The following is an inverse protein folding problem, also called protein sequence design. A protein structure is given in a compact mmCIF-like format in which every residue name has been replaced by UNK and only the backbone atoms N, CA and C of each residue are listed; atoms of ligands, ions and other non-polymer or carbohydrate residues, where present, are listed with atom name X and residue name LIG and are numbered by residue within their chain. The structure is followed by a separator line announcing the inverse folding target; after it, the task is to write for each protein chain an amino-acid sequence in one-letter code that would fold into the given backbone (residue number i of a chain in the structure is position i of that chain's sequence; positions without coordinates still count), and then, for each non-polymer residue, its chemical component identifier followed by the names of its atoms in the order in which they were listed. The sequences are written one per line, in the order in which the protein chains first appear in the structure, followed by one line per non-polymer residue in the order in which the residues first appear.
data_IF_055491337628
#
_entry.id   IF_055491337628
#
_cell.length_a   1.000
_cell.length_b   1.000
_cell.length_c   1.000
_cell.angle_alpha   90.00
_cell.angle_beta   90.00
_cell.angle_gamma   90.00
#
_symmetry.space_group_name_H-M   'P 1'
#
loop_
_entity.id
_entity.type
_entity.pdbx_description
1 polymer ?
#
# COMPACT_ATOMS: atom_id res chain seq x y z
N UNK A 1 -20.83 -28.19 25.83
CA UNK A 1 -20.32 -26.51 26.63
C UNK A 1 -21.16 -25.67 25.30
N UNK A 2 -22.05 -24.79 26.00
CA UNK A 2 -22.42 -23.79 25.62
C UNK A 2 -21.60 -23.20 24.37
N UNK A 3 -21.33 -22.89 22.84
CA UNK A 3 -20.82 -21.74 22.07
C UNK A 3 -21.80 -20.78 22.56
N UNK A 4 -21.21 -19.66 23.74
CA UNK A 4 -21.34 -18.64 24.14
C UNK A 4 -21.06 -17.94 22.59
N UNK A 5 -22.58 -17.84 21.80
CA UNK A 5 -22.76 -16.91 20.59
C UNK A 5 -21.79 -14.90 20.65
N UNK A 6 -20.72 -14.89 20.74
CA UNK A 6 -19.78 -13.97 20.82
C UNK A 6 -20.45 -12.65 19.54
N UNK A 7 -20.72 -11.77 19.47
CA UNK A 7 -21.19 -11.46 18.26
C UNK A 7 -19.89 -10.57 17.63
N UNK A 8 -18.79 -11.02 17.63
CA UNK A 8 -17.59 -10.45 16.92
C UNK A 8 -17.41 -10.12 15.56
N UNK A 9 -17.33 -9.10 15.06
CA UNK A 9 -17.29 -9.32 13.35
C UNK A 9 -15.88 -8.19 13.38
N UNK A 10 -15.53 -9.05 12.31
CA UNK A 10 -14.00 -8.34 12.47
C UNK A 10 -13.70 -7.56 10.72
N UNK A 11 -13.51 -6.71 10.66
CA UNK A 11 -13.36 -5.98 9.03
C UNK A 11 -11.40 -5.58 9.12
N UNK A 12 -10.94 -6.03 7.66
CA UNK A 12 -9.82 -5.74 7.07
C UNK A 12 -9.88 -4.81 5.99
N UNK A 13 -8.92 -3.65 6.04
CA UNK A 13 -8.49 -3.34 4.26
C UNK A 13 -7.30 -2.95 4.81
N UNK A 14 -6.78 -2.49 3.42
CA UNK A 14 -5.28 -2.57 3.37
C UNK A 14 -4.84 -2.63 1.42
N UNK A 15 -3.79 -2.01 1.25
CA UNK A 15 -3.25 -2.18 -0.24
C UNK A 15 -2.05 -2.96 -0.48
N UNK A 16 -2.20 -3.32 -1.97
CA UNK A 16 -0.74 -3.98 -2.40
C UNK A 16 -0.99 -3.36 -3.42
N UNK A 17 0.48 -2.76 -3.53
CA UNK A 17 1.22 -1.70 -4.35
C UNK A 17 2.17 -2.58 -5.08
N UNK A 18 1.93 -2.31 -6.46
CA UNK A 18 2.99 -3.32 -7.68
C UNK A 18 3.39 -1.78 -8.52
N UNK A 19 4.47 -2.32 -9.46
CA UNK A 19 5.24 -1.11 -10.19
C UNK A 19 5.25 -2.37 -11.49
N UNK A 20 4.50 -2.14 -12.85
CA UNK A 20 3.99 -2.95 -13.80
C UNK A 20 5.37 -2.47 -14.70
N UNK A 21 5.71 -3.72 -15.20
CA UNK A 21 7.08 -3.79 -16.34
C UNK A 21 6.41 -3.63 -17.53
N UNK A 22 7.50 -3.67 -18.54
CA UNK A 22 7.28 -4.02 -20.09
C UNK A 22 6.01 -4.69 -20.42
N UNK A 23 6.21 -5.79 -20.08
CA UNK A 23 5.72 -7.40 -20.05
C UNK A 23 4.22 -6.90 -19.53
N UNK A 24 3.90 -6.12 -18.38
CA UNK A 24 3.00 -6.07 -17.23
C UNK A 24 3.02 -6.53 -16.43
N UNK A 25 3.87 -7.70 -16.00
CA UNK A 25 4.71 -8.10 -14.42
C UNK A 25 4.82 -7.23 -13.77
N UNK A 26 4.71 -7.55 -12.36
CA UNK A 26 5.39 -6.40 -11.37
C UNK A 26 6.97 -7.04 -11.28
N UNK A 27 7.30 -5.43 -11.34
CA UNK A 27 8.74 -5.44 -11.18
C UNK A 27 9.09 -5.72 -9.74
N UNK A 28 10.25 -5.86 -9.71
CA UNK A 28 11.47 -5.88 -8.31
C UNK A 28 11.66 -4.12 -7.84
N UNK A 29 11.07 -3.94 -6.89
CA UNK A 29 11.50 -2.43 -6.68
C UNK A 29 12.10 -2.50 -5.45
N UNK A 30 12.29 -1.18 -4.61
CA UNK A 30 12.48 -0.93 -3.53
C UNK A 30 10.90 0.18 -2.91
N UNK A 31 10.68 -0.97 -2.60
CA UNK A 31 9.43 -0.21 -1.88
C UNK A 31 9.66 0.50 -0.63
N UNK A 32 10.23 0.33 -0.18
CA UNK A 32 10.92 1.13 1.58
C UNK A 32 11.77 2.50 1.49
N UNK A 33 12.25 2.53 0.27
CA UNK A 33 12.94 3.93 -0.15
C UNK A 33 12.75 4.92 0.51
N UNK A 34 11.67 5.07 0.84
CA UNK A 34 11.13 6.79 1.06
C UNK A 34 10.66 6.93 2.58
N UNK A 35 10.97 8.43 2.53
CA UNK A 35 10.52 8.72 4.59
C UNK A 35 10.10 7.72 5.09
N UNK A 36 10.15 7.82 5.92
CA UNK A 36 9.20 6.83 7.33
C UNK A 36 8.09 8.04 7.26
N UNK A 37 6.88 7.34 6.99
CA UNK A 37 5.26 8.27 6.49
C UNK A 37 4.90 7.41 8.12
N UNK A 38 5.14 6.76 9.28
CA UNK A 38 4.79 6.29 10.05
C UNK A 38 5.15 7.11 11.83
N UNK A 39 4.48 7.24 12.53
CA UNK A 39 4.65 7.82 14.22
C UNK A 39 5.66 7.10 14.50
N UNK A 40 6.22 7.52 15.23
CA UNK A 40 7.64 6.92 16.00
C UNK A 40 7.25 5.64 17.04
N UNK A 41 5.86 5.69 17.66
CA UNK A 41 5.62 4.87 18.57
C UNK A 41 4.95 3.37 17.89
N UNK A 42 5.08 3.47 16.38
CA UNK A 42 4.96 2.03 15.54
C UNK A 42 6.14 1.43 15.30
N UNK A 43 5.98 0.17 15.74
CA UNK A 43 6.98 -0.45 15.74
C UNK A 43 7.70 -1.06 14.62
N UNK A 44 8.61 -0.77 14.24
CA UNK A 44 9.47 -1.41 13.07
C UNK A 44 10.65 -2.52 12.97
N UNK A 45 11.40 -3.21 12.15
CA UNK A 45 12.04 -4.20 12.43
C UNK A 45 13.44 -3.39 13.14
N UNK A 46 13.85 -2.44 13.16
CA UNK A 46 15.53 -2.00 13.88
C UNK A 46 14.49 -1.28 15.33
N UNK A 47 13.93 -0.96 15.40
CA UNK A 47 13.19 -0.84 17.13
C UNK A 47 12.49 -1.58 18.32
N UNK A 48 12.45 -2.31 17.30
CA UNK A 48 11.90 -3.67 18.42
C UNK A 48 12.56 -4.75 19.11
N UNK A 49 12.39 -5.21 20.09
CA UNK A 49 13.25 -6.17 21.00
C UNK A 49 12.92 -7.70 20.13
N UNK A 50 11.76 -7.59 19.37
CA UNK A 50 11.17 -8.93 18.79
C UNK A 50 11.12 -8.86 17.23
N UNK A 51 11.74 -7.58 16.82
CA UNK A 51 12.26 -7.50 15.47
C UNK A 51 13.16 -7.51 14.47
N UNK A 52 13.03 -7.81 13.27
CA UNK A 52 14.46 -7.82 12.42
C UNK A 52 15.69 -6.98 12.80
N UNK A 53 16.55 -7.44 13.47
CA UNK A 53 18.07 -6.85 13.63
C UNK A 53 19.18 -5.93 12.56
N UNK A 54 17.76 -5.57 11.62
CA UNK A 54 18.39 -5.42 10.88
C UNK A 54 18.18 -3.56 10.12
N UNK A 55 19.91 -2.88 9.91
CA UNK A 55 19.76 -1.87 9.95
C UNK A 55 19.44 -0.66 8.44
N UNK A 56 18.65 -1.48 7.83
CA UNK A 56 18.71 -1.91 6.48
C UNK A 56 17.21 -1.92 5.94
N UNK A 57 16.15 -1.26 6.27
CA UNK A 57 14.48 -1.54 5.66
C UNK A 57 14.76 -0.85 4.42
N UNK A 58 15.74 0.48 3.98
CA UNK A 58 15.43 1.06 2.70
C UNK A 58 16.18 0.07 1.48
N UNK A 59 17.00 -0.68 1.97
CA UNK A 59 17.53 -1.58 1.12
C UNK A 59 16.73 -3.00 0.63
N UNK A 60 15.67 -3.41 1.29
CA UNK A 60 14.76 -4.71 0.82
C UNK A 60 14.23 -4.08 -0.63
N UNK A 61 14.29 -5.32 -1.32
CA UNK A 61 13.56 -5.28 -2.76
C UNK A 61 12.74 -6.00 -2.49
N UNK A 62 11.29 -5.74 -2.58
CA UNK A 62 9.83 -6.85 -3.40
C UNK A 62 9.34 -6.39 -4.77
N UNK A 63 8.66 -7.46 -5.33
CA UNK A 63 7.55 -7.30 -5.95
C UNK A 63 6.45 -6.19 -5.52
N UNK A 64 5.79 -6.85 -4.50
CA UNK A 64 4.77 -5.68 -3.69
C UNK A 64 4.75 -5.12 -2.06
N UNK A 65 4.45 -4.31 -2.44
CA UNK A 65 4.06 -3.33 -0.81
C UNK A 65 2.89 -3.80 -0.35
N UNK A 66 3.08 -4.10 0.79
CA UNK A 66 1.62 -3.92 1.56
C UNK A 66 1.78 -3.14 2.60
N UNK A 67 0.84 -1.86 1.77
CA UNK A 67 0.33 -0.45 2.83
C UNK A 67 -0.96 -0.39 3.79
N UNK A 68 -0.49 -0.25 5.00
CA UNK A 68 -1.59 -0.62 6.11
C UNK A 68 -2.52 -0.77 5.98
N UNK A 69 -2.53 -2.42 5.99
CA UNK A 69 -3.76 -3.06 6.83
C UNK A 69 -3.98 -2.97 8.17
N UNK A 70 -4.82 -2.63 8.01
CA UNK A 70 -5.31 -2.61 9.91
C UNK A 70 -6.96 -3.23 9.99
N UNK A 71 -6.69 -4.48 10.83
CA UNK A 71 -8.00 -4.84 11.53
C UNK A 71 -8.76 -4.02 12.64
N UNK A 72 -9.88 -3.78 12.03
CA UNK A 72 -11.28 -3.49 13.19
C UNK A 72 -11.96 -4.63 13.79
N UNK A 73 -12.44 -4.63 14.87
CA UNK A 73 -13.25 -5.17 15.53
C UNK A 73 -14.69 -4.56 16.21
N UNK A 74 -15.70 -5.29 16.19
CA UNK A 74 -16.71 -5.15 16.45
C UNK A 74 -17.05 -6.00 16.94
N UNK A 75 -18.09 -5.04 18.20
CA UNK A 75 -18.99 -6.35 19.63
C UNK A 75 -19.63 -5.75 20.66
N UNK A 76 -20.30 -6.49 21.06
CA UNK A 76 -21.50 -5.72 21.97
C UNK A 76 -21.03 -5.74 23.57
N UNK A 77 -20.18 -6.26 23.94
CA UNK A 77 -19.42 -6.85 25.26
C UNK A 77 -18.09 -6.82 25.59
N UNK A 78 -17.30 -6.55 25.91
CA UNK A 78 -15.45 -6.49 26.45
C UNK A 78 -15.32 -8.44 26.06
N UNK A 79 -14.83 -8.58 25.54
CA UNK A 79 -14.27 -9.84 25.03
C UNK A 79 -12.62 -10.45 24.44
N UNK A 80 -12.19 -11.29 25.12
CA UNK A 80 -10.96 -11.30 24.89
C UNK A 80 -10.71 -12.31 23.47
N UNK A 81 -10.02 -11.10 22.36
CA UNK A 81 -9.78 -12.40 21.29
C UNK A 81 -8.33 -12.14 20.57
N UNK A 82 -8.30 -13.11 20.05
CA UNK A 82 -6.72 -13.56 19.60
C UNK A 82 -6.58 -13.67 17.94
N UNK A 83 -5.66 -12.96 17.51
CA UNK A 83 -5.36 -12.40 15.65
C UNK A 83 -3.85 -13.19 15.34
N UNK A 84 -4.08 -13.90 14.82
CA UNK A 84 -2.93 -14.20 14.02
C UNK A 84 -2.62 -14.25 12.30
N UNK A 85 -1.75 -13.69 11.78
CA UNK A 85 -1.98 -13.30 10.16
C UNK A 85 -0.73 -13.70 9.59
N UNK A 86 -1.04 -15.11 8.89
CA UNK A 86 0.59 -15.54 8.24
C UNK A 86 0.87 -14.98 7.02
N UNK A 87 2.01 -14.52 6.65
CA UNK A 87 2.36 -14.42 5.15
C UNK A 87 3.40 -14.81 5.11
N UNK A 88 3.14 -16.06 4.13
CA UNK A 88 3.97 -16.92 3.58
C UNK A 88 4.78 -16.36 2.59
N UNK A 89 4.47 -15.70 1.66
CA UNK A 89 5.26 -15.34 0.36
C UNK A 89 5.89 -13.60 0.61
N UNK A 90 5.45 -13.00 2.42
CA UNK A 90 6.02 -12.14 2.57
C UNK A 90 6.85 -11.53 4.07
N UNK A 91 7.21 -10.52 4.79
CA UNK A 91 7.59 -10.18 5.42
C UNK A 91 7.14 -9.33 6.35
N UNK A 92 6.79 -9.19 7.60
CA UNK A 92 6.33 -7.77 7.97
C UNK A 92 7.16 -6.70 8.65
N UNK A 93 7.28 -5.45 8.11
CA UNK A 93 8.25 -4.00 8.41
C UNK A 93 7.82 -3.31 9.45
N UNK A 94 6.40 -3.46 9.84
CA UNK A 94 5.81 -2.35 10.52
C UNK A 94 5.13 -2.68 11.34
N UNK A 95 4.50 -2.54 12.55
CA UNK A 95 3.61 -3.27 13.35
C UNK A 95 2.71 -2.29 14.78
N UNK A 96 1.45 -2.19 14.78
CA UNK A 96 1.42 -1.48 15.82
C UNK A 96 -0.18 -2.03 16.17
N UNK A 97 -0.29 -2.61 17.57
CA UNK A 97 0.00 -2.40 19.15
C UNK A 97 1.40 -3.91 19.31
N UNK A 98 2.26 -4.22 20.44
CA UNK A 98 3.06 -5.19 20.50
C UNK A 98 2.27 -6.20 20.20
N UNK A 99 3.05 -6.88 18.91
CA UNK A 99 2.87 -8.13 18.92
C UNK A 99 3.41 -9.50 19.44
N UNK A 100 3.01 -10.09 20.22
CA UNK A 100 3.55 -11.54 20.75
C UNK A 100 4.73 -12.12 19.83
N UNK A 101 4.37 -12.17 18.47
CA UNK A 101 5.46 -12.57 17.68
C UNK A 101 5.70 -12.10 16.53
N UNK A 102 6.71 -11.66 15.87
CA UNK A 102 6.69 -11.43 14.40
C UNK A 102 7.55 -12.41 13.79
N UNK A 103 7.38 -13.47 13.16
CA UNK A 103 7.93 -13.92 12.21
C UNK A 103 7.93 -14.44 10.75
N UNK A 104 7.26 -15.95 10.49
CA UNK A 104 6.87 -15.78 8.51
C UNK A 104 5.07 -15.26 8.92
N UNK A 105 5.15 -13.97 9.54
CA UNK A 105 3.91 -13.87 10.20
C UNK A 105 3.51 -12.61 10.73
N UNK A 106 2.40 -12.08 11.58
CA UNK A 106 2.50 -11.55 12.56
C UNK A 106 1.10 -12.17 13.48
N UNK A 107 1.37 -12.52 14.87
CA UNK A 107 0.59 -12.69 15.61
C UNK A 107 0.13 -11.66 17.12
N UNK A 108 -0.60 -11.14 17.58
CA UNK A 108 -1.00 -10.67 18.69
C UNK A 108 -1.22 -11.30 19.92
N UNK A 109 -1.33 -12.42 19.68
CA UNK A 109 -1.31 -13.49 20.58
C UNK A 109 -3.09 -13.04 21.48
N UNK A 110 -3.34 -12.79 22.84
CA UNK A 110 -4.66 -12.28 23.40
C UNK A 110 -4.21 -11.48 23.83
N UNK A 111 -5.60 -9.97 23.27
CA UNK A 111 -5.47 -8.34 23.45
C UNK A 111 -7.31 -8.74 24.01
N UNK A 112 -7.78 -7.86 24.48
CA UNK A 112 -8.87 -7.36 24.94
C UNK A 112 -9.78 -6.33 23.94
N UNK A 113 -10.98 -6.75 23.23
CA UNK A 113 -11.74 -5.59 22.94
C UNK A 113 -12.50 -4.74 23.48
N UNK A 114 -12.77 -3.53 23.29
CA UNK A 114 -13.40 -2.82 24.33
C UNK A 114 -14.72 -1.71 23.94
N UNK A 115 -15.90 -2.52 23.32
CA UNK A 115 -16.62 -1.49 22.91
C UNK A 115 -16.89 -0.54 23.85
N UNK A 116 -17.37 1.03 23.64
CA UNK A 116 -17.81 2.20 23.68
C UNK A 116 -16.50 2.50 25.04
N UNK A 117 -15.28 2.16 25.10
CA UNK A 117 -14.39 2.49 25.53
C UNK A 117 -13.96 3.98 25.25
N UNK A 118 -13.74 5.21 25.80
CA UNK A 118 -12.91 6.41 25.55
C UNK A 118 -11.59 6.11 26.27
N UNK A 119 -10.80 6.09 25.05
CA UNK A 119 -9.33 5.53 24.74
C UNK A 119 -8.61 6.92 24.10
N UNK A 120 -7.64 7.16 24.76
CA UNK A 120 -6.77 8.21 24.39
C UNK A 120 -5.59 7.25 23.64
N UNK A 121 -5.50 7.50 22.07
CA UNK A 121 -4.91 6.40 21.62
C UNK A 121 -3.09 7.44 21.74
N UNK A 122 -2.03 7.03 21.23
CA UNK A 122 -0.79 7.35 21.17
C UNK A 122 -0.94 8.15 19.71
N UNK A 123 -0.10 9.90 19.67
CA UNK A 123 -0.35 11.02 18.95
C UNK A 123 0.52 11.64 18.63
N UNK A 124 1.47 12.07 17.35
CA UNK A 124 2.33 12.79 17.78
C UNK A 124 2.19 14.15 16.76
N UNK A 125 2.81 15.34 16.99
CA UNK A 125 2.38 16.11 16.21
C UNK A 125 3.09 16.09 14.93
N UNK A 126 2.43 16.78 13.87
CA UNK A 126 3.18 16.35 12.33
C UNK A 126 1.49 15.74 11.83
N UNK A 127 1.23 15.34 10.50
CA UNK A 127 0.36 14.85 9.50
C UNK A 127 0.86 13.44 9.21
N UNK A 128 0.13 12.70 9.30
CA UNK A 128 0.51 11.15 9.12
C UNK A 128 -1.13 10.43 8.96
N UNK A 129 -0.83 9.68 7.39
CA UNK A 129 -1.38 9.14 6.96
C UNK A 129 -2.13 7.37 7.63
N UNK A 130 -1.52 7.50 9.12
CA UNK A 130 -1.83 6.34 10.17
C UNK A 130 -2.91 7.07 10.85
N UNK A 131 -3.27 8.17 11.06
CA UNK A 131 -4.31 8.46 12.00
C UNK A 131 -6.26 8.40 11.08
N UNK A 132 -5.60 8.89 10.18
CA UNK A 132 -7.14 8.55 9.71
C UNK A 132 -8.13 7.73 9.53
N UNK A 133 -7.31 6.50 9.43
CA UNK A 133 -7.85 4.93 9.81
C UNK A 133 -8.66 4.69 11.45
N UNK A 134 -8.55 5.78 12.43
CA UNK A 134 -9.16 6.00 13.23
C UNK A 134 -10.22 6.57 13.45
N UNK A 135 -10.89 6.93 12.34
CA UNK A 135 -12.25 7.70 11.96
C UNK A 135 -13.68 6.81 11.94
N UNK A 136 -13.23 5.06 12.78
CA UNK A 136 -14.19 4.48 12.50
C UNK A 136 -15.36 4.25 13.63
N UNK A 137 -16.16 2.99 13.43
CA UNK A 137 -17.11 3.01 14.67
C UNK A 137 -16.73 1.29 15.67
N UNK A 138 -15.28 1.23 15.38
CA UNK A 138 -14.35 -0.17 15.57
C UNK A 138 -13.98 0.38 17.14
N UNK A 139 -14.55 -0.76 17.89
CA UNK A 139 -14.04 -0.86 19.31
C UNK A 139 -12.48 -0.68 19.69
N UNK A 140 -11.82 0.09 20.29
CA UNK A 140 -10.76 -0.44 20.90
C UNK A 140 -10.62 -1.65 21.35
N UNK A 141 -8.79 -1.86 20.68
CA UNK A 141 -8.04 -3.24 21.32
C UNK A 141 -7.19 -2.44 22.24
N UNK A 142 -6.91 -3.28 23.70
CA UNK A 142 -5.84 -3.47 24.43
C UNK A 142 -5.37 -4.51 24.35
N UNK A 143 -3.97 -4.24 23.93
CA UNK A 143 -2.62 -5.31 24.03
C UNK A 143 -1.88 -5.04 25.16
N UNK A 144 -1.75 -6.20 26.09
CA UNK A 144 -0.66 -5.82 27.32
C UNK A 144 0.72 -7.07 26.88
N UNK A 145 1.62 -5.91 27.10
CA UNK A 145 3.02 -6.56 26.39
C UNK A 145 4.24 -6.49 27.19
N UNK A 146 5.33 -6.47 27.55
CA UNK A 146 6.27 -6.13 27.82
C UNK A 146 6.96 -4.97 27.83
N UNK A 147 6.32 -4.03 27.04
CA UNK A 147 6.47 -2.23 26.98
C UNK A 147 5.48 -1.95 27.76
N UNK A 148 4.68 -2.52 28.25
CA UNK A 148 3.42 -2.07 29.41
C UNK A 148 1.65 -2.16 28.53
N UNK A 149 0.92 -1.45 28.46
CA UNK A 149 -0.55 -1.75 28.05
C UNK A 149 -0.31 -0.69 26.64
N UNK A 150 -0.45 -0.92 26.00
CA UNK A 150 -1.28 -0.58 24.42
C UNK A 150 -2.41 -0.05 23.90
N UNK A 151 -2.68 1.20 23.41
CA UNK A 151 -4.12 0.88 22.84
C UNK A 151 -4.31 1.38 21.61
N UNK A 152 -5.44 1.02 20.76
CA UNK A 152 -5.13 1.41 19.39
C UNK A 152 -6.81 1.48 18.78
N UNK A 153 -7.27 2.07 18.07
CA UNK A 153 -8.54 1.60 17.48
C UNK A 153 -8.67 0.26 16.46
N UNK A 154 -7.54 -0.44 16.13
CA UNK A 154 -6.98 -1.25 15.25
C UNK A 154 -5.74 -2.09 15.30
N UNK A 155 -5.59 -3.52 14.81
CA UNK A 155 -3.70 -4.21 15.03
C UNK A 155 -3.67 -3.36 12.96
N UNK A 156 -2.90 -2.76 12.95
CA UNK A 156 -2.17 -2.32 12.18
C UNK A 156 -0.66 -3.40 11.66
N UNK A 157 -0.43 -3.47 10.45
CA UNK A 157 0.20 -4.21 9.81
C UNK A 157 0.86 -4.09 8.76
N UNK A 158 2.31 -4.02 8.15
CA UNK A 158 2.65 -3.57 7.01
C UNK A 158 3.92 -4.91 6.78
N UNK A 159 3.67 -4.78 5.43
CA UNK A 159 4.87 -5.88 4.95
C UNK A 159 5.22 -5.34 3.34
N UNK A 160 6.22 -6.34 3.04
CA UNK A 160 6.81 -6.79 1.97
C UNK A 160 6.81 -7.95 1.55
N UNK A 161 6.34 -8.45 -0.30
CA UNK A 161 6.50 -9.68 -0.21
C UNK A 161 6.73 -9.71 -2.09
N UNK A 162 6.70 -11.35 -2.25
CA UNK A 162 7.33 -11.97 -3.58
C UNK A 162 6.24 -12.80 -4.13
N UNK A 163 5.01 -12.03 -4.15
CA UNK A 163 3.89 -12.75 -4.91
C UNK A 163 2.96 -12.43 -5.71
N UNK A 164 2.16 -13.15 -6.81
CA UNK A 164 1.53 -12.26 -7.83
C UNK A 164 0.21 -12.03 -7.51
N UNK A 165 -0.05 -11.18 -7.65
CA UNK A 165 -1.33 -10.33 -8.02
C UNK A 165 -2.09 -10.81 -8.99
N UNK A 166 -3.47 -11.10 -9.29
CA UNK A 166 -3.99 -11.84 -10.08
C UNK A 166 -4.32 -10.68 -11.53
N UNK A 167 -3.75 -9.16 -11.19
CA UNK A 167 -4.05 -7.94 -12.37
C UNK A 167 -2.69 -8.09 -12.98
N UNK A 168 -2.57 -8.34 -14.30
CA UNK A 168 -1.30 -7.76 -14.69
C UNK A 168 -2.17 -6.31 -16.22
N UNK A 169 -1.18 -5.51 -15.86
CA UNK A 169 -0.96 -4.33 -16.48
C UNK A 169 0.13 -4.01 -17.46
N UNK A 170 -0.74 -3.49 -18.26
CA UNK A 170 0.61 -3.08 -19.64
C UNK A 170 0.29 -2.09 -20.62
N UNK A 171 1.02 -1.11 -21.09
CA UNK A 171 1.21 -0.09 -21.55
C UNK A 171 1.64 -0.56 -23.07
N UNK A 172 0.63 -0.42 -23.83
CA UNK A 172 0.83 -0.85 -25.31
C UNK A 172 0.34 0.48 -26.52
N UNK A 173 1.67 1.43 -26.75
CA UNK A 173 1.13 2.43 -27.01
C UNK A 173 0.68 3.34 -26.21
N UNK A 174 -0.58 4.00 -26.68
CA UNK A 174 -1.38 4.83 -26.27
C UNK A 174 -2.03 4.34 -24.72
N UNK A 175 -2.72 2.79 -24.94
CA UNK A 175 -3.60 2.04 -24.45
C UNK A 175 -2.99 1.20 -23.62
N UNK A 176 -4.09 1.07 -22.09
CA UNK A 176 -3.82 0.48 -21.24
C UNK A 176 -4.19 -1.02 -21.43
N UNK A 177 -3.17 -2.19 -21.71
CA UNK A 177 -3.91 -3.70 -21.26
C UNK A 177 -3.52 -4.08 -20.00
N UNK A 178 -5.38 -4.76 -19.80
CA UNK A 178 -6.07 -5.24 -17.86
C UNK A 178 -6.11 -6.50 -18.59
N UNK A 179 -5.11 -7.71 -17.58
CA UNK A 179 -5.55 -8.59 -18.35
C UNK A 179 -5.23 -9.37 -16.70
N UNK A 180 -6.65 -10.20 -16.40
CA UNK A 180 -6.85 -11.06 -15.51
C UNK A 180 -5.89 -12.26 -15.62
N UNK A 181 -4.93 -12.69 -14.72
CA UNK A 181 -4.14 -14.16 -14.40
C UNK A 181 -5.10 -14.81 -13.78
N UNK A 182 -6.19 -14.34 -12.57
CA UNK A 182 -6.66 -15.19 -11.92
C UNK A 182 -7.59 -16.64 -12.22
N UNK A 183 -8.16 -16.74 -11.39
CA UNK A 183 -9.42 -17.66 -11.30
C UNK A 183 -10.65 -16.82 -11.45
N UNK A 184 -10.65 -16.27 -10.48
CA UNK A 184 -11.89 -15.37 -9.97
C UNK A 184 -12.01 -14.35 -10.91
N UNK A 185 -13.35 -13.53 -11.40
CA UNK A 185 -13.02 -12.41 -12.18
C UNK A 185 -12.74 -11.44 -10.69
N UNK A 186 -12.76 -10.39 -11.61
CA UNK A 186 -12.30 -8.96 -11.14
C UNK A 186 -13.64 -8.40 -11.20
N UNK A 187 -13.87 -7.90 -9.87
CA UNK A 187 -15.33 -7.00 -10.30
C UNK A 187 -14.49 -5.36 -10.44
N UNK A 188 -14.91 -4.42 -9.92
CA UNK A 188 -14.52 -3.16 -9.85
C UNK A 188 -13.45 -2.81 -10.21
N UNK A 189 -12.53 -2.10 -11.33
CA UNK A 189 -11.15 -1.58 -11.49
C UNK A 189 -11.44 -0.59 -12.30
N UNK A 190 -10.45 0.58 -12.16
CA UNK A 190 -10.30 1.96 -12.28
C UNK A 190 -9.16 2.09 -12.85
N UNK A 191 -8.85 2.81 -13.78
CA UNK A 191 -7.65 3.36 -14.80
C UNK A 191 -8.30 4.78 -14.65
N UNK A 192 -6.57 5.44 -13.98
CA UNK A 192 -6.68 6.79 -13.31
C UNK A 192 -5.57 7.31 -14.01
N UNK A 193 -5.28 8.69 -14.42
CA UNK A 193 -4.32 9.38 -14.72
C UNK A 193 -4.14 10.65 -14.09
N UNK A 194 -3.22 10.94 -13.53
CA UNK A 194 -2.76 12.66 -13.14
C UNK A 194 -1.56 13.03 -14.22
N UNK A 195 -1.84 14.07 -14.57
CA UNK A 195 -0.35 14.58 -14.98
C UNK A 195 -0.37 16.26 -15.08
N UNK A 196 0.42 16.71 -14.61
CA UNK A 196 0.35 18.30 -14.10
C UNK A 196 -0.65 18.60 -13.48
N UNK A 197 -1.23 18.05 -12.53
CA UNK A 197 -2.39 18.87 -11.91
C UNK A 197 -3.88 17.99 -12.65
N UNK A 198 -3.68 17.74 -13.44
CA UNK A 198 -4.75 17.16 -14.33
C UNK A 198 -5.23 16.01 -14.35
N UNK A 199 -6.44 15.69 -13.64
CA UNK A 199 -6.93 14.26 -13.90
C UNK A 199 -8.01 13.68 -14.75
N UNK A 200 -8.06 12.47 -14.54
CA UNK A 200 -9.14 11.76 -15.60
C UNK A 200 -8.95 10.14 -14.93
N UNK A 201 -9.99 10.13 -14.32
CA UNK A 201 -10.46 8.40 -14.95
C UNK A 201 -11.61 7.70 -14.93
N UNK A 202 -11.67 6.04 -15.46
CA UNK A 202 -12.70 5.69 -15.76
C UNK A 202 -12.72 3.84 -14.93
N UNK A 203 -14.17 3.98 -14.58
CA UNK A 203 -14.30 2.70 -14.12
C UNK A 203 -15.06 1.69 -15.10
N UNK A 204 -14.48 0.71 -14.56
CA UNK A 204 -15.27 -0.84 -15.21
C UNK A 204 -15.92 -1.51 -14.24
N UNK A 205 -16.89 -2.61 -14.80
CA UNK A 205 -17.73 -3.42 -13.53
C UNK A 205 -16.81 -5.03 -13.69
N UNK A 206 -16.39 -5.10 -14.46
CA UNK A 206 -15.43 -6.52 -14.12
C UNK A 206 -14.32 -6.95 -15.24
N UNK A 207 -13.51 -8.13 -15.41
CA UNK A 207 -12.85 -8.63 -15.80
C UNK A 207 -12.48 -10.15 -15.26
N UNK A 208 -12.74 -10.77 -16.71
CA UNK A 208 -12.80 -11.89 -16.85
C UNK A 208 -11.64 -12.66 -17.43
N UNK A 209 -11.04 -11.27 -18.55
CA UNK A 209 -9.88 -12.31 -19.50
C UNK A 209 -8.87 -11.26 -19.48
N UNK A 210 -9.39 -10.30 -20.67
CA UNK A 210 -7.88 -9.47 -21.05
C UNK A 210 -8.81 -8.55 -21.56
N UNK A 211 -8.81 -6.79 -21.58
CA UNK A 211 -9.10 -5.79 -22.35
C UNK A 211 -7.77 -4.70 -22.67
N UNK A 212 -8.20 -3.88 -24.10
CA UNK A 212 -7.93 -2.87 -24.33
C UNK A 212 -8.48 -1.87 -23.92
N UNK A 213 -7.88 -0.98 -23.09
CA UNK A 213 -8.23 0.56 -22.64
C UNK A 213 -7.62 1.32 -23.00
N UNK A 214 -8.47 2.94 -23.68
CA UNK A 214 -7.68 3.69 -23.82
C UNK A 214 -7.77 4.49 -22.46
N UNK A 215 -6.43 5.40 -22.23
CA UNK A 215 -6.14 6.48 -21.43
C UNK A 215 -7.37 7.14 -21.06
N UNK A 216 -7.82 7.52 -19.88
CA UNK A 216 -8.57 8.45 -19.61
C UNK A 216 -8.37 10.10 -19.74
N UNK A 217 -9.24 10.56 -20.36
CA UNK A 217 -9.29 12.33 -20.35
C UNK A 217 -9.05 12.73 -19.08
N UNK A 218 -8.10 14.13 -18.98
CA UNK A 218 -8.09 14.30 -17.95
C UNK A 218 -8.90 15.46 -17.70
N UNK A 219 -9.70 15.45 -17.73
CA UNK A 219 -11.13 16.17 -17.36
C UNK A 219 -12.27 15.91 -16.24
N UNK A 220 -11.72 15.76 -15.04
CA UNK A 220 -11.85 14.78 -13.89
C UNK A 220 -11.83 15.29 -12.91
N UNK A 221 -12.10 15.47 -11.90
CA UNK A 221 -11.51 15.65 -10.53
C UNK A 221 -11.45 15.08 -9.41
N UNK A 222 -10.41 14.91 -9.04
CA UNK A 222 -9.93 13.76 -7.76
C UNK A 222 -11.16 13.49 -6.97
N UNK A 223 -11.74 14.17 -6.29
CA UNK A 223 -13.25 14.47 -5.23
C UNK A 223 -14.18 13.46 -5.76
N UNK A 224 -14.52 13.65 -6.90
CA UNK A 224 -15.36 12.51 -7.90
C UNK A 224 -14.78 11.39 -7.32
N UNK A 225 -13.56 11.10 -7.90
CA UNK A 225 -13.35 9.22 -8.10
C UNK A 225 -13.32 9.11 -6.40
N UNK A 226 -12.56 9.89 -5.34
CA UNK A 226 -12.73 9.25 -3.82
C UNK A 226 -14.06 9.30 -3.21
N UNK A 227 -15.09 9.94 -3.79
CA UNK A 227 -16.68 9.15 -3.46
C UNK A 227 -16.97 8.16 -4.23
N UNK A 228 -16.56 7.71 -5.58
CA UNK A 228 -16.72 6.65 -6.61
C UNK A 228 -15.37 5.77 -5.41
N UNK A 229 -14.67 5.54 -5.27
CA UNK A 229 -13.91 4.22 -4.40
C UNK A 229 -15.06 4.39 -3.11
N UNK A 230 -15.30 5.23 -2.27
CA UNK A 230 -16.04 4.86 -1.28
C UNK A 230 -17.41 4.12 -2.11
N UNK A 231 -18.03 4.21 -2.53
CA UNK A 231 -18.89 3.70 -2.68
C UNK A 231 -18.57 2.22 -3.45
N UNK A 232 -17.64 1.99 -3.96
CA UNK A 232 -16.88 0.94 -4.41
C UNK A 232 -16.65 -0.10 -3.37
N UNK A 233 -15.75 0.57 -2.48
CA UNK A 233 -15.48 -0.40 -1.14
C UNK A 233 -16.45 -0.82 -0.35
N UNK A 234 -17.89 0.23 -0.31
CA UNK A 234 -19.03 0.08 0.45
C UNK A 234 -19.91 -1.28 0.11
N UNK A 235 -19.37 -1.31 -1.29
CA UNK A 235 -20.08 -2.39 -1.73
C UNK A 235 -19.83 -3.66 -1.51
N UNK A 236 -18.18 -3.89 -1.19
CA UNK A 236 -17.66 -4.55 -0.99
C UNK A 236 -17.84 -5.16 0.18
N UNK A 237 -18.31 -4.84 1.12
CA UNK A 237 -18.59 -4.87 2.83
C UNK A 237 -18.18 -4.22 3.47
N UNK A 238 -17.18 -2.68 3.17
CA UNK A 238 -16.30 -2.00 4.16
C UNK A 238 -17.58 -1.37 4.98
N UNK A 239 -17.72 -0.45 6.25
CA UNK A 239 -18.64 0.26 6.24
C UNK A 239 -18.36 1.56 5.93
N UNK A 240 -19.30 2.21 6.07
CA UNK A 240 -19.49 4.04 5.28
C UNK A 240 -18.04 4.54 5.90
N UNK A 241 -17.78 4.66 7.06
CA UNK A 241 -16.70 5.22 7.95
C UNK A 241 -15.59 4.60 7.27
N UNK A 242 -15.55 3.50 7.15
CA UNK A 242 -14.20 2.22 7.08
C UNK A 242 -13.61 2.88 5.59
N UNK A 243 -14.87 2.93 4.94
CA UNK A 243 -14.21 3.25 3.25
C UNK A 243 -13.61 4.77 3.47
N UNK A 244 -14.44 5.54 3.93
CA UNK A 244 -13.73 6.97 4.04
C UNK A 244 -12.69 7.31 4.74
N UNK A 245 -12.28 6.35 6.12
CA UNK A 245 -11.17 6.34 6.80
C UNK A 245 -9.85 5.87 5.56
N UNK A 246 -9.94 4.70 4.91
CA UNK A 246 -9.22 4.38 4.04
C UNK A 246 -9.07 5.40 2.92
N UNK A 247 -9.80 6.06 2.14
CA UNK A 247 -9.28 7.14 1.03
C UNK A 247 -8.54 7.87 2.16
N UNK A 248 -9.02 8.83 2.95
CA UNK A 248 -8.58 10.01 3.51
C UNK A 248 -6.98 9.40 3.87
N UNK A 249 -6.71 8.19 4.17
CA UNK A 249 -5.68 7.51 4.87
C UNK A 249 -4.76 7.65 3.68
N UNK A 250 -5.16 7.29 2.25
CA UNK A 250 -4.46 7.08 0.97
C UNK A 250 -4.53 8.70 0.36
N UNK A 251 -4.80 9.88 0.36
CA UNK A 251 -5.53 10.79 -0.77
C UNK A 251 -4.28 11.23 -1.05
N UNK A 252 -3.08 11.69 -0.20
CA UNK A 252 -2.03 12.24 -0.30
C UNK A 252 -1.31 11.30 -1.43
N UNK A 253 -1.37 10.00 -1.60
CA UNK A 253 -0.22 9.07 -2.47
C UNK A 253 -1.12 8.59 -3.59
N UNK A 254 -2.64 8.46 -3.60
CA UNK A 254 -3.12 7.36 -4.53
C UNK A 254 -3.27 8.34 -5.38
N UNK A 255 -3.80 9.70 -5.33
CA UNK A 255 -4.04 10.46 -6.53
C UNK A 255 -3.00 11.51 -6.97
N UNK A 256 -1.48 10.58 -6.64
CA UNK A 256 -0.04 11.66 -7.30
C UNK A 256 0.02 11.77 -8.64
N UNK A 257 0.80 12.35 -9.05
CA UNK A 257 1.22 12.17 -10.73
C UNK A 257 1.58 10.62 -10.93
N UNK A 258 1.07 10.32 -12.45
CA UNK A 258 0.81 9.10 -13.09
C UNK A 258 -0.09 8.30 -13.33
N UNK A 259 0.23 7.44 -14.22
CA UNK A 259 -1.29 6.04 -14.55
C UNK A 259 -0.91 5.08 -13.93
N UNK A 260 -2.07 4.63 -12.97
CA UNK A 260 -2.40 3.45 -12.07
C UNK A 260 -3.71 2.94 -12.42
N UNK A 261 -3.67 1.42 -11.89
CA UNK A 261 -4.94 0.99 -11.83
C UNK A 261 -5.37 0.69 -10.89
N UNK A 262 -6.59 1.00 -10.26
CA UNK A 262 -6.84 0.12 -8.48
C UNK A 262 -8.10 -1.06 -9.41
N UNK A 263 -7.78 -1.82 -8.41
CA UNK A 263 -9.29 -2.94 -7.84
C UNK A 263 -9.25 -3.36 -7.10
N UNK A 264 -10.48 -4.27 -6.21
CA UNK A 264 -10.81 -4.90 -5.20
C UNK A 264 -9.96 -6.38 -5.62
N UNK A 265 -8.47 -6.43 -4.74
CA UNK A 265 -8.80 -7.91 -4.57
C UNK A 265 -9.49 -8.53 -4.72
N UNK A 266 -9.51 -10.33 -5.44
CA UNK A 266 -10.85 -11.24 -4.71
C UNK A 266 -10.50 -11.23 -3.79
N UNK A 267 -11.09 -11.73 -2.69
CA UNK A 267 -11.29 -12.25 -1.33
C UNK A 267 -10.55 -13.35 -0.93
N UNK A 268 -10.65 -14.62 -2.05
CA UNK A 268 -9.75 -15.63 -2.05
C UNK A 268 -8.03 -15.28 -2.33
N UNK A 269 -8.14 -14.71 -3.50
CA UNK A 269 -6.65 -14.03 -3.53
C UNK A 269 -6.12 -13.55 -1.73
N UNK A 270 -6.89 -12.77 -1.35
CA UNK A 270 -6.24 -12.20 -0.18
C UNK A 270 -6.22 -13.54 0.76
N UNK A 271 -7.17 -14.20 0.86
CA UNK A 271 -7.23 -15.28 2.12
C UNK A 271 -5.62 -16.29 1.61
N UNK A 272 -5.28 -16.47 0.49
CA UNK A 272 -4.69 -17.24 0.19
C UNK A 272 -3.44 -16.49 0.38
N UNK A 273 -3.08 -15.09 0.08
CA UNK A 273 -1.92 -14.05 0.51
C UNK A 273 -1.44 -14.13 1.99
N UNK A 274 -2.34 -13.84 2.52
CA UNK A 274 -2.49 -13.30 4.09
C UNK A 274 -3.59 -14.54 4.62
N UNK A 275 -3.41 -15.54 5.01
CA UNK A 275 -4.34 -16.60 5.96
C UNK A 275 -4.72 -16.36 7.11
N UNK A 276 -5.65 -15.77 7.61
CA UNK A 276 -5.79 -15.32 8.65
C UNK A 276 -6.60 -15.96 10.20
N UNK A 277 -5.94 -16.26 11.43
CA UNK A 277 -7.27 -17.10 12.16
C UNK A 277 -7.32 -16.18 13.34
N UNK A 278 -8.56 -16.47 13.52
CA UNK A 278 -9.04 -15.46 14.99
C UNK A 278 -9.77 -16.33 15.96
N UNK A 279 -9.46 -15.93 17.14
CA UNK A 279 -10.36 -16.92 18.56
C UNK A 279 -10.65 -15.86 19.50
N UNK A 280 -12.48 -15.85 20.06
CA UNK A 280 -12.88 -16.51 19.53
C UNK A 280 -13.47 -16.64 17.46
N UNK A 281 -13.98 -17.25 16.87
CA UNK A 281 -14.48 -17.09 15.03
C UNK A 281 -15.36 -16.26 15.36
N UNK A 282 -14.88 -15.13 14.42
CA UNK A 282 -16.04 -14.20 14.17
C UNK A 282 -17.29 -14.61 13.28
N UNK A 283 -18.28 -14.08 13.91
CA UNK A 283 -19.52 -13.65 13.14
C UNK A 283 -19.37 -13.11 11.87
N UNK A 284 -19.02 -12.30 11.66
CA UNK A 284 -18.47 -12.17 10.14
C UNK A 284 -17.29 -11.28 10.09
N UNK A 285 -16.40 -11.67 8.86
CA UNK A 285 -15.14 -11.19 8.57
C UNK A 285 -14.99 -10.84 7.31
N UNK A 286 -14.95 -9.60 7.19
CA UNK A 286 -15.07 -8.67 5.88
C UNK A 286 -13.29 -8.66 5.41
N UNK A 287 -13.01 -8.74 4.32
CA UNK A 287 -11.59 -8.53 3.85
C UNK A 287 -11.61 -7.52 2.74
N UNK A 288 -11.34 -6.52 2.44
CA UNK A 288 -11.49 -5.59 1.41
C UNK A 288 -9.47 -5.09 0.95
N UNK A 289 -8.67 -5.58 0.54
CA UNK A 289 -7.45 -5.26 -0.17
C UNK A 289 -7.87 -4.86 -1.07
N UNK A 290 -7.63 -3.37 -1.46
CA UNK A 290 -7.34 -2.63 -2.73
C UNK A 290 -5.76 -3.01 -3.66
N UNK A 291 -6.01 -3.86 -4.92
CA UNK A 291 -4.46 -3.90 -5.78
C UNK A 291 -4.69 -2.25 -6.06
N UNK A 292 -3.10 -1.83 -6.29
CA UNK A 292 -2.51 -0.09 -6.70
C UNK A 292 -1.23 -0.73 -7.89
N UNK A 293 -1.57 -0.48 -8.86
CA UNK A 293 -0.46 -1.02 -9.74
C UNK A 293 0.04 0.37 -10.69
N UNK A 294 1.33 0.47 -10.53
CA UNK A 294 1.80 1.84 -11.16
C UNK A 294 2.13 1.63 -12.30
N UNK A 295 1.90 2.62 -13.17
CA UNK A 295 2.66 1.96 -14.49
C UNK A 295 3.32 3.11 -14.83
N UNK A 296 4.75 3.13 -15.25
CA UNK A 296 5.35 4.14 -15.91
C UNK A 296 5.20 4.01 -17.22
N UNK A 297 4.92 5.26 -17.63
CA UNK A 297 4.84 5.89 -18.89
C UNK A 297 5.82 6.05 -19.68
N UNK A 298 5.85 6.32 -20.98
CA UNK A 298 6.80 6.97 -22.25
C UNK A 298 7.10 8.21 -21.29
N UNK A 299 6.18 9.29 -21.53
CA UNK A 299 6.64 10.54 -20.97
C UNK A 299 7.16 10.87 -19.56
N UNK A 300 6.55 9.90 -18.70
CA UNK A 300 7.43 10.21 -17.45
C UNK A 300 9.06 9.63 -17.65
N UNK A 301 9.17 8.93 -18.49
CA UNK A 301 10.60 7.81 -19.12
C UNK A 301 11.52 9.87 -19.60
N UNK A 302 10.95 9.89 -20.55
CA UNK A 302 11.31 10.87 -21.58
C UNK A 302 11.52 12.00 -20.30
N UNK A 303 10.67 12.51 -19.80
CA UNK A 303 10.77 13.65 -18.68
C UNK A 303 11.90 13.65 -17.39
N UNK A 304 12.30 12.23 -16.64
CA UNK A 304 13.15 11.84 -16.14
C UNK A 304 14.20 11.47 -16.72
N UNK A 305 14.77 11.16 -18.00
CA UNK A 305 15.61 11.61 -18.94
C UNK A 305 16.62 12.82 -18.97
N UNK A 306 15.55 13.32 -19.70
CA UNK A 306 15.47 15.07 -19.89
C UNK A 306 16.68 15.72 -18.82
N UNK A 307 15.95 15.01 -17.42
CA UNK A 307 16.83 16.00 -15.93
C UNK A 307 18.18 15.36 -15.83
N UNK A 308 18.54 13.90 -15.99
CA UNK A 308 19.46 13.33 -15.99
C UNK A 308 20.42 13.40 -16.58
N UNK A 309 20.29 13.82 -18.04
CA UNK A 309 20.97 14.97 -18.89
C UNK A 309 21.63 16.53 -18.24
N UNK A 310 20.65 17.04 -17.55
CA UNK A 310 20.84 18.81 -16.93
C UNK A 310 21.85 17.96 -15.77
N UNK A 311 22.03 16.97 -15.47
CA UNK A 311 22.88 16.59 -14.06
C UNK A 311 24.69 16.84 -14.52
N UNK A 312 24.33 17.36 -15.69
CA UNK A 312 25.95 17.63 -16.37
C UNK A 312 26.31 18.65 -16.46
N UNK A 313 25.19 19.61 -16.34
CA UNK A 313 25.42 21.44 -16.34
C UNK A 313 26.33 21.75 -15.26
N UNK A 314 27.25 23.07 -15.43
CA UNK A 314 27.98 23.01 -14.44
C UNK A 314 27.53 24.33 -13.28
N UNK A 315 26.50 24.41 -13.79
CA UNK A 315 25.53 25.28 -12.87
C UNK A 315 24.90 24.56 -12.20
N UNK A 316 25.18 24.82 -10.77
CA UNK A 316 24.63 24.37 -9.53
C UNK A 316 23.16 24.29 -9.28
N UNK A 317 22.58 25.13 -9.09
CA UNK A 317 21.15 25.56 -9.50
C UNK A 317 20.12 24.64 -10.16
N UNK A 318 20.84 24.89 -11.56
CA UNK A 318 20.31 23.76 -12.91
C UNK A 318 20.50 22.00 -12.40
N UNK A 319 22.13 21.50 -11.56
CA UNK A 319 21.82 20.42 -10.70
C UNK A 319 20.66 20.00 -9.95
N UNK A 320 20.86 20.81 -8.77
CA UNK A 320 19.54 20.94 -7.80
C UNK A 320 17.99 20.93 -8.07
N UNK A 321 17.73 21.80 -9.40
CA UNK A 321 16.62 21.95 -9.61
C UNK A 321 16.59 20.18 -10.92
N UNK A 322 17.20 19.94 -11.75
CA UNK A 322 17.53 18.51 -11.82
C UNK A 322 16.87 17.47 -10.64
N UNK A 323 17.62 17.18 -10.05
CA UNK A 323 17.13 16.29 -8.45
C UNK A 323 15.78 16.23 -8.05
N UNK A 324 15.31 17.76 -8.05
CA UNK A 324 14.27 17.85 -7.47
C UNK A 324 13.37 17.24 -8.27
N UNK A 325 13.44 17.22 -9.67
CA UNK A 325 12.43 17.05 -11.06
C UNK A 325 12.33 15.47 -10.91
N UNK A 326 13.77 15.11 -10.53
CA UNK A 326 13.96 13.49 -10.76
C UNK A 326 13.15 12.92 -9.24
N UNK A 327 13.18 13.61 -8.25
CA UNK A 327 13.07 12.76 -7.45
C UNK A 327 11.09 13.28 -6.21
N UNK A 328 11.04 13.82 -7.93
CA UNK A 328 9.32 14.20 -7.52
C UNK A 328 8.24 13.02 -7.80
N UNK A 329 9.05 11.78 -8.57
CA UNK A 329 8.21 10.80 -8.65
C UNK A 329 8.65 9.75 -7.19
N UNK A 330 8.99 10.31 -6.56
CA UNK A 330 9.27 9.94 -5.33
C UNK A 330 9.91 7.94 -5.03
N UNK A 331 9.23 7.21 -4.30
CA UNK A 331 9.79 5.89 -4.05
C UNK A 331 9.58 4.88 -5.63
N UNK A 332 8.94 5.44 -6.87
CA UNK A 332 9.52 5.15 -8.09
C UNK A 332 10.34 5.51 -8.82
N UNK A 333 11.24 6.51 -8.51
CA UNK A 333 12.20 7.46 -9.03
C UNK A 333 12.63 6.13 -9.51
N UNK A 334 13.31 4.96 -8.58
CA UNK A 334 14.24 4.05 -9.34
C UNK A 334 14.07 3.22 -10.21
N UNK A 335 12.42 2.61 -10.18
CA UNK A 335 12.27 1.89 -11.46
C UNK A 335 11.98 2.45 -12.49
N UNK A 336 11.52 4.06 -12.49
CA UNK A 336 12.15 4.77 -13.78
C UNK A 336 13.18 4.59 -14.41
N UNK A 337 14.00 5.15 -13.33
CA UNK A 337 15.63 5.19 -13.69
C UNK A 337 16.41 4.02 -14.59
N UNK A 338 15.87 2.48 -13.90
CA UNK A 338 15.74 1.43 -14.35
C UNK A 338 15.53 1.01 -15.85
N UNK A 339 14.34 1.85 -15.89
CA UNK A 339 13.61 1.29 -17.27
C UNK A 339 14.36 2.12 -18.01
N UNK A 340 14.79 3.48 -18.13
CA UNK A 340 15.22 4.23 -18.75
C UNK A 340 17.30 3.56 -19.31
N UNK A 341 17.62 3.07 -18.16
CA UNK A 341 18.89 2.15 -18.13
C UNK A 341 18.90 1.26 -19.70
N UNK A 342 17.85 0.57 -19.42
CA UNK A 342 17.32 -0.79 -20.05
C UNK A 342 17.41 -0.19 -21.38
N UNK A 343 16.96 1.11 -21.75
CA UNK A 343 16.32 1.38 -22.80
C UNK A 343 17.42 2.27 -24.29
N UNK A 344 18.21 3.23 -23.03
CA UNK A 344 19.07 4.18 -23.80
C UNK A 344 20.33 3.80 -24.03
N UNK A 345 21.03 4.41 -24.99
CA UNK A 345 22.33 3.88 -25.93
C UNK A 345 23.22 5.12 -25.31
N UNK A 346 22.78 6.32 -24.83
CA UNK A 346 23.96 7.17 -24.35
C UNK A 346 24.62 6.37 -23.21
N UNK A 347 25.84 6.08 -23.45
CA UNK A 347 27.14 6.26 -22.00
C UNK A 347 26.77 7.13 -21.29
N UNK A 348 26.71 8.20 -21.16
CA UNK A 348 26.93 9.00 -19.79
C UNK A 348 25.59 8.92 -19.53
N UNK A 349 24.32 9.02 -19.77
CA UNK A 349 22.97 8.56 -19.57
C UNK A 349 23.17 7.40 -18.53
N UNK A 350 23.99 6.41 -19.17
CA UNK A 350 23.51 4.84 -18.27
C UNK A 350 24.90 5.26 -16.92
N UNK A 351 25.79 5.77 -17.52
CA UNK A 351 26.44 6.35 -15.58
C UNK A 351 26.14 7.15 -15.02
N UNK A 352 25.27 8.05 -15.68
CA UNK A 352 25.04 9.31 -14.59
C UNK A 352 23.57 8.48 -13.61
N UNK A 353 22.57 7.72 -14.28
CA UNK A 353 21.75 6.95 -13.60
C UNK A 353 22.15 5.97 -12.80
N UNK A 354 23.06 4.90 -13.27
CA UNK A 354 23.96 4.24 -12.01
C UNK A 354 24.02 4.49 -10.99
N UNK A 355 25.00 5.91 -11.20
CA UNK A 355 25.29 6.91 -9.83
C UNK A 355 24.08 6.81 -9.22
N UNK A 356 23.43 7.57 -9.53
CA UNK A 356 22.05 8.15 -8.97
C UNK A 356 21.08 6.99 -8.05
N UNK A 357 21.21 5.65 -8.74
CA UNK A 357 20.62 4.37 -7.90
C UNK A 357 21.47 3.77 -7.31
N UNK A 358 22.67 3.85 -7.76
CA UNK A 358 23.68 3.68 -6.31
C UNK A 358 23.80 4.85 -5.20
N UNK A 359 24.09 6.11 -5.55
CA UNK A 359 23.47 6.80 -4.37
C UNK A 359 22.17 6.68 -3.16
N UNK A 360 21.13 6.61 -4.50
CA UNK A 360 19.55 6.25 -3.68
C UNK A 360 19.92 4.86 -2.68
N UNK A 361 20.73 4.16 -3.18
CA UNK A 361 21.08 3.11 -1.61
C UNK A 361 21.95 3.35 -0.67
N UNK A 362 22.56 4.58 -1.01
CA UNK A 362 23.77 5.28 0.34
C UNK A 362 23.47 6.04 1.15
N UNK A 363 22.48 6.97 1.15
CA UNK A 363 21.83 7.99 1.50
C UNK A 363 20.96 7.68 2.39
N UNK A 364 20.28 6.85 2.66
CA UNK A 364 19.26 6.00 3.02
C UNK A 364 19.16 5.34 4.00
#
# INVERSE_FOLDING_TARGET
VNQSNFNLIVHEWGTFTSVAGVDGGALEWRPLSGVSDLPSFVYNGATSDQGFRHPLKSKLTARIRMETPVLYFYADQEMDVSVKVDFPQGKITEWYPQARSVRNGIDWGRFRVLPGAQVQFPVQSGESHYYPARETDAAPVRVCGVRGQQHEKFLFYRGVGEFDLPLLVKLEGGSVVVKNLGKDVIGQFIIFENRDGKSGYRIYDSLSGEVILDRPTLDRTVDSLQRDIEVILTTYGLYAKEAQAMVKTWQSSWFEEGLRVFYVVPRKTTDAILPITIDPQPAELVRVLVGRTEVITPEMEEAVQKQVAKLANPALEVRVAAMKAIMKYGRFTEPILKRILKRTDDLEIKTRIAELIKTTKANI
#
